data_IF_812668104295
#
_entry.id   IF_812668104295
#
_cell.length_a   1.000
_cell.length_b   1.000
_cell.length_c   1.000
_cell.angle_alpha   90.00
_cell.angle_beta   90.00
_cell.angle_gamma   90.00
#
_symmetry.space_group_name_H-M   'P 1'
#
loop_
_entity.id
_entity.type
_entity.pdbx_description
1 polymer ?
#
# COMPACT_ATOMS: atom_id res chain seq x y z
N UNK A 1 -2.99 1.14 -1.32
CA UNK A 1 -1.51 1.86 -0.79
C UNK A 1 -0.75 1.25 0.40
N UNK A 2 -1.06 0.25 1.14
CA UNK A 2 -0.35 -0.66 1.90
C UNK A 2 1.34 -1.16 1.36
N UNK A 3 1.06 -0.90 0.18
CA UNK A 3 2.66 -1.21 -0.36
C UNK A 3 3.48 -0.19 -0.54
N UNK A 4 2.89 0.84 0.02
CA UNK A 4 3.71 2.20 -0.18
C UNK A 4 4.15 2.32 1.74
N UNK A 5 4.25 1.43 2.21
CA UNK A 5 4.70 1.55 3.74
C UNK A 5 6.06 0.77 4.08
N UNK A 6 6.96 1.76 4.11
CA UNK A 6 8.25 1.14 4.16
C UNK A 6 8.96 0.14 5.53
N UNK A 7 8.06 0.34 6.36
CA UNK A 7 8.65 0.07 8.02
C UNK A 7 7.72 -0.81 8.26
N UNK A 8 6.67 -1.24 7.67
CA UNK A 8 5.43 -2.13 8.12
C UNK A 8 4.65 -1.47 9.10
N UNK A 9 3.73 -2.09 9.46
CA UNK A 9 2.51 -1.83 10.40
C UNK A 9 2.39 -2.12 11.17
N UNK A 10 1.70 -2.42 12.48
CA UNK A 10 1.06 -2.72 13.30
C UNK A 10 -0.45 -2.60 13.81
N UNK A 11 -0.94 -2.69 13.52
CA UNK A 11 -2.61 -2.47 14.00
C UNK A 11 -3.40 -3.01 14.85
N UNK A 12 -3.65 -2.93 16.03
CA UNK A 12 -4.05 -3.37 16.79
C UNK A 12 -5.85 -3.30 16.89
N UNK A 13 -6.51 -4.56 16.63
CA UNK A 13 -8.01 -3.87 16.56
C UNK A 13 -8.79 -3.49 17.91
N UNK A 14 -8.16 -4.31 19.02
CA UNK A 14 -8.72 -3.89 20.43
C UNK A 14 -8.19 -2.60 20.99
N UNK A 15 -7.12 -2.11 20.45
CA UNK A 15 -6.83 -0.25 21.07
C UNK A 15 -7.96 0.34 20.73
N UNK A 16 -8.06 1.02 21.94
CA UNK A 16 -9.43 2.99 22.00
C UNK A 16 -8.55 3.37 20.53
N UNK A 17 -7.08 3.42 20.14
CA UNK A 17 -6.66 4.06 19.16
C UNK A 17 -6.76 3.56 17.97
N UNK A 18 -7.26 2.41 17.59
CA UNK A 18 -6.98 1.49 16.28
C UNK A 18 -7.46 2.81 15.26
N UNK A 19 -8.58 3.24 15.23
CA UNK A 19 -8.64 4.64 14.25
C UNK A 19 -7.49 5.88 13.38
N UNK A 20 -6.74 5.98 14.78
CA UNK A 20 -5.69 6.97 14.86
C UNK A 20 -4.59 6.29 14.15
N UNK A 21 -4.18 5.13 14.83
CA UNK A 21 -3.07 4.17 14.07
C UNK A 21 -3.50 4.02 12.43
N UNK A 22 -5.17 3.34 12.07
CA UNK A 22 -4.83 3.58 10.74
C UNK A 22 -5.37 4.66 9.90
N UNK A 23 -5.36 5.65 10.74
CA UNK A 23 -5.30 7.08 9.75
C UNK A 23 -3.82 7.24 9.68
N UNK A 24 -3.00 7.17 10.78
CA UNK A 24 -1.66 7.54 10.82
C UNK A 24 -0.73 7.02 9.84
N UNK A 25 -1.25 5.62 9.38
CA UNK A 25 -0.53 5.00 8.62
C UNK A 25 -0.69 5.17 7.25
N UNK A 26 -2.19 5.52 7.02
CA UNK A 26 -2.92 6.04 5.75
C UNK A 26 -2.47 7.34 5.45
N UNK A 27 -1.91 8.12 6.27
CA UNK A 27 -1.35 9.19 5.69
C UNK A 27 -0.19 9.38 5.04
N UNK A 28 0.66 8.18 6.06
CA UNK A 28 2.42 7.66 5.79
C UNK A 28 2.43 7.17 4.53
N UNK A 29 1.36 6.44 4.22
CA UNK A 29 1.08 5.92 3.31
C UNK A 29 1.26 6.64 1.80
N UNK A 30 -0.06 7.44 1.80
CA UNK A 30 -0.31 8.42 0.59
C UNK A 30 1.07 9.28 0.38
N UNK A 31 1.55 9.88 1.38
CA UNK A 31 2.84 10.67 1.22
C UNK A 31 3.98 10.02 0.19
N UNK A 32 4.26 8.78 1.36
CA UNK A 32 5.28 8.25 0.21
C UNK A 32 4.69 7.86 -1.18
N UNK A 33 3.24 7.74 -1.66
CA UNK A 33 2.91 7.36 -3.16
C UNK A 33 3.11 8.58 -3.48
N UNK A 34 2.72 9.61 -2.74
CA UNK A 34 2.96 11.48 -3.55
C UNK A 34 4.57 11.51 -4.02
N UNK A 35 5.45 10.90 -2.92
CA UNK A 35 6.35 11.09 -3.54
C UNK A 35 7.41 10.24 -3.95
N UNK A 36 6.88 8.66 -4.25
CA UNK A 36 7.41 8.07 -5.41
C UNK A 36 6.92 8.64 -6.80
N UNK A 37 5.28 8.98 -7.10
CA UNK A 37 5.14 9.48 -8.22
C UNK A 37 5.77 10.80 -8.51
N UNK A 38 6.04 11.96 -7.91
CA UNK A 38 6.80 13.18 -7.90
C UNK A 38 8.46 12.20 -8.27
N UNK A 39 9.01 11.50 -7.88
CA UNK A 39 9.97 11.16 -8.58
C UNK A 39 9.86 10.21 -9.83
N UNK A 40 9.03 9.82 -10.27
CA UNK A 40 8.46 9.36 -11.41
C UNK A 40 8.36 10.31 -12.45
N UNK A 41 8.19 11.79 -11.85
CA UNK A 41 7.61 12.58 -12.72
C UNK A 41 6.13 12.91 -13.08
N UNK A 42 5.40 12.22 -11.99
CA UNK A 42 4.07 12.37 -12.03
C UNK A 42 3.63 12.98 -11.11
N UNK A 43 2.75 14.31 -11.28
CA UNK A 43 1.86 15.26 -10.24
C UNK A 43 0.85 14.96 -10.26
N UNK A 44 0.42 13.44 -9.20
CA UNK A 44 -0.81 13.44 -9.05
C UNK A 44 -1.56 13.93 -7.61
N UNK A 45 -2.14 14.91 -7.68
CA UNK A 45 -2.97 15.24 -6.93
C UNK A 45 -3.93 15.12 -6.11
N UNK A 46 -4.85 13.50 -6.60
CA UNK A 46 -5.88 13.01 -6.15
C UNK A 46 -5.98 11.78 -6.34
N UNK A 47 -6.73 10.90 -5.22
CA UNK A 47 -6.68 9.57 -5.30
C UNK A 47 -6.78 8.65 -6.86
N UNK A 48 -7.87 9.15 -7.59
CA UNK A 48 -7.74 9.33 -8.56
C UNK A 48 -7.28 9.01 -9.83
N UNK A 49 -6.31 10.25 -9.70
CA UNK A 49 -5.03 10.51 -10.66
C UNK A 49 -3.84 9.75 -9.96
N UNK A 50 -4.05 9.45 -8.71
CA UNK A 50 -2.56 8.38 -8.27
C UNK A 50 -3.00 6.47 -8.73
N UNK A 51 -4.26 6.57 -8.59
CA UNK A 51 -4.47 5.01 -9.14
C UNK A 51 -4.44 5.20 -10.31
N UNK A 52 -4.58 6.17 -11.41
CA UNK A 52 -4.39 5.92 -12.99
C UNK A 52 -2.66 6.07 -13.55
N UNK A 53 -1.92 6.48 -12.35
CA UNK A 53 -0.58 6.23 -12.78
C UNK A 53 0.06 5.27 -12.21
N UNK A 54 -0.43 5.08 -11.19
CA UNK A 54 -0.22 3.74 -10.59
C UNK A 54 -0.46 2.33 -11.65
N UNK A 55 -1.65 1.95 -11.94
CA UNK A 55 -1.57 0.99 -13.03
C UNK A 55 -0.15 0.60 -14.39
N UNK A 56 -0.02 1.97 -15.43
CA UNK A 56 1.07 1.91 -15.83
C UNK A 56 2.47 1.33 -15.38
N UNK A 57 2.54 2.18 -14.20
CA UNK A 57 4.04 1.90 -13.24
C UNK A 57 4.02 0.14 -12.99
N UNK A 58 2.64 -0.56 -12.61
CA UNK A 58 2.51 -1.89 -12.55
C UNK A 58 2.95 -2.91 -13.04
N UNK A 59 2.16 -2.28 -14.65
CA UNK A 59 2.90 -2.92 -15.59
C UNK A 59 4.04 -3.18 -16.33
N UNK A 60 4.83 -1.52 -15.65
CA UNK A 60 6.24 -2.16 -16.20
C UNK A 60 7.01 -2.86 -15.27
N UNK A 61 7.00 -3.20 -14.43
CA UNK A 61 7.14 -4.03 -13.41
C UNK A 61 7.83 -3.46 -12.33
N UNK A 62 7.97 -1.43 -12.31
CA UNK A 62 8.36 -0.47 -11.39
C UNK A 62 7.99 -0.91 -9.71
N UNK A 63 6.70 -1.22 -9.68
CA UNK A 63 6.23 -2.05 -8.40
C UNK A 63 6.50 -2.92 -7.45
N UNK A 64 7.63 -3.68 -8.50
CA UNK A 64 7.70 -5.58 -8.25
C UNK A 64 8.49 -5.62 -7.05
N UNK A 65 9.57 -4.65 -7.37
CA UNK A 65 10.42 -4.59 -6.26
C UNK A 65 9.52 -4.11 -4.30
N UNK A 66 8.91 -2.99 -4.84
CA UNK A 66 8.26 -2.62 -3.79
C UNK A 66 7.30 -3.95 -3.28
N UNK A 67 6.67 -4.57 -4.07
CA UNK A 67 5.81 -5.84 -3.72
C UNK A 67 6.62 -6.94 -3.39
N UNK A 68 7.47 -7.18 -3.83
CA UNK A 68 8.88 -8.15 -2.98
C UNK A 68 9.10 -7.42 -1.53
N UNK A 69 9.30 -6.16 -1.49
CA UNK A 69 9.68 -6.00 -0.33
C UNK A 69 8.97 -5.99 1.11
N UNK A 70 7.22 -5.45 0.16
CA UNK A 70 5.76 -6.06 1.36
C UNK A 70 5.84 -7.31 1.71
N UNK A 71 5.86 -8.31 0.92
CA UNK A 71 5.90 -9.48 0.78
C UNK A 71 7.07 -9.98 1.71
N UNK A 72 8.18 -9.83 1.60
CA UNK A 72 9.26 -10.25 2.73
C UNK A 72 8.56 -8.96 4.19
N UNK A 73 7.74 -8.16 4.33
CA UNK A 73 7.75 -7.35 5.58
C UNK A 73 6.66 -8.24 6.00
N UNK A 74 6.02 -8.70 5.37
CA UNK A 74 4.68 -10.02 5.61
C UNK A 74 5.22 -10.98 6.26
N UNK A 75 6.37 -11.39 5.81
CA UNK A 75 6.74 -12.77 6.14
C UNK A 75 7.71 -12.60 7.05
N UNK A 76 7.82 -11.67 7.70
CA UNK A 76 8.51 -11.32 9.27
C UNK A 76 7.84 -10.64 10.29
N UNK A 77 6.63 -10.41 9.98
CA UNK A 77 5.32 -10.66 10.88
C UNK A 77 5.58 -9.04 10.97
N UNK A 78 6.22 -7.86 10.24
CA UNK A 78 6.09 -6.82 10.62
C UNK A 78 4.77 -5.94 10.27
N UNK A 79 4.03 -6.63 9.35
CA UNK A 79 2.71 -6.18 9.23
C UNK A 79 1.60 -7.24 9.58
N UNK A 80 1.14 -6.52 10.74
CA UNK A 80 0.19 -7.30 11.57
C UNK A 80 -1.50 -6.07 10.84
N UNK A 81 -1.95 -7.01 10.30
CA UNK A 81 -3.13 -6.12 9.25
C UNK A 81 -4.24 -7.13 9.77
N UNK A 82 -5.24 -6.88 10.87
CA UNK A 82 -6.48 -7.36 11.25
C UNK A 82 -7.58 -7.09 10.15
N UNK A 83 -7.83 -6.31 8.90
CA UNK A 83 -8.21 -6.99 7.73
C UNK A 83 -8.45 -8.10 7.37
N UNK A 84 -9.52 -8.64 7.05
CA UNK A 84 -9.82 -9.97 6.77
C UNK A 84 -8.44 -10.06 5.60
N UNK A 85 -8.17 -11.28 5.45
CA UNK A 85 -7.79 -11.79 4.17
C UNK A 85 -8.14 -11.52 2.86
N UNK A 86 -9.03 -11.32 3.03
CA UNK A 86 -10.01 -11.02 1.44
C UNK A 86 -10.17 -9.49 1.09
N UNK A 87 -9.44 -8.53 1.96
CA UNK A 87 -9.26 -7.45 1.74
C UNK A 87 -7.97 -7.46 1.36
N UNK A 88 -7.23 -7.86 2.14
CA UNK A 88 -5.38 -8.27 1.68
C UNK A 88 -5.02 -8.35 -0.10
N UNK A 89 -5.42 -9.03 -0.40
CA UNK A 89 -5.47 -9.51 -1.94
C UNK A 89 -5.30 -8.62 -2.97
N UNK A 90 -5.03 -7.66 -2.88
CA UNK A 90 -4.85 -6.55 -3.41
C UNK A 90 -4.34 -6.96 -5.15
N UNK A 91 -3.91 -8.57 -5.01
CA UNK A 91 -3.26 -9.01 -6.09
C UNK A 91 -4.39 -10.19 -7.07
N UNK A 92 -5.51 -10.08 -6.16
CA UNK A 92 -6.52 -11.53 -6.60
C UNK A 92 -7.41 -11.20 -7.61
N UNK A 93 -6.59 -9.80 -8.58
CA UNK A 93 -8.03 -9.49 -9.82
C UNK A 93 -7.24 -10.45 -10.69
N UNK A 94 -7.22 -11.44 -11.13
CA UNK A 94 -7.77 -12.51 -11.67
C UNK A 94 -9.16 -12.57 -11.70
N UNK A 95 -9.52 -12.14 -12.73
CA UNK A 95 -11.00 -11.52 -13.47
C UNK A 95 -11.34 -12.77 -14.41
N UNK A 96 -12.40 -13.23 -13.97
CA UNK A 96 -13.03 -14.73 -14.28
C UNK A 96 -13.05 -14.62 -15.86
N UNK A 97 -12.70 -15.88 -16.34
CA UNK A 97 -13.23 -15.94 -18.11
C UNK A 97 -13.96 -16.00 -18.32
#
# INVERSE_FOLDING_TARGET
MKLFIAYGFILNDKSSSYKDQVLAVGTRAEETVLQFLKAQGINAKRAGGVLRALRPLHKSGVLDERIAAYKHLLSIGRIQDPAPTDTQDILAFVGPV
#
